data_IF_156544013721
#
_entry.id   IF_156544013721
#
_cell.length_a   1.000
_cell.length_b   1.000
_cell.length_c   1.000
_cell.angle_alpha   90.00
_cell.angle_beta   90.00
_cell.angle_gamma   90.00
#
_symmetry.space_group_name_H-M   'P 1'
#
loop_
_entity.id
_entity.type
_entity.pdbx_description
1 polymer ?
#
# COMPACT_ATOMS: atom_id res chain seq x y z
N UNK A 1 8.16 36.75 33.49
CA UNK A 1 8.65 35.25 33.54
C UNK A 1 9.83 35.21 31.78
N UNK A 2 10.98 34.19 32.56
CA UNK A 2 12.17 34.33 32.07
C UNK A 2 12.21 33.03 31.20
N UNK A 3 12.81 33.11 30.37
CA UNK A 3 12.71 31.81 28.93
C UNK A 3 12.38 30.32 30.03
N UNK A 4 13.53 30.51 30.91
CA UNK A 4 13.58 29.28 31.67
C UNK A 4 12.07 29.05 32.54
N UNK A 5 11.49 29.91 32.96
CA UNK A 5 10.51 29.70 33.96
C UNK A 5 9.05 29.25 32.55
N UNK A 6 9.11 29.83 31.94
CA UNK A 6 8.11 29.05 30.50
C UNK A 6 8.43 27.41 30.48
N UNK A 7 9.65 27.21 30.48
CA UNK A 7 10.25 25.87 30.05
C UNK A 7 9.66 24.54 30.88
N UNK A 8 9.90 25.47 32.40
CA UNK A 8 9.42 24.24 33.53
C UNK A 8 7.93 24.28 33.22
N UNK A 9 7.73 25.21 33.24
CA UNK A 9 5.33 25.10 33.32
C UNK A 9 5.51 24.27 32.06
N UNK A 10 5.67 24.11 31.06
CA UNK A 10 5.76 23.59 29.71
C UNK A 10 6.00 21.94 30.21
N UNK A 11 7.14 21.97 31.31
CA UNK A 11 7.40 20.39 31.14
C UNK A 11 6.54 19.74 32.22
N UNK A 12 6.23 20.86 33.63
CA UNK A 12 4.83 20.64 34.58
C UNK A 12 3.58 19.84 33.35
N UNK A 13 2.84 20.52 32.62
CA UNK A 13 1.84 20.32 32.20
C UNK A 13 2.00 19.44 31.14
N UNK A 14 2.88 18.71 30.40
CA UNK A 14 3.89 17.73 29.85
C UNK A 14 3.50 16.54 30.79
N UNK A 15 4.05 16.49 32.04
CA UNK A 15 4.52 15.27 32.89
C UNK A 15 2.39 15.39 33.89
N UNK A 16 1.98 16.08 33.74
CA UNK A 16 0.58 15.89 34.23
C UNK A 16 0.01 15.42 33.08
N UNK A 17 -0.15 15.64 32.36
CA UNK A 17 -1.00 15.21 30.91
C UNK A 17 -0.59 13.71 30.52
N UNK A 18 1.01 13.27 30.26
CA UNK A 18 1.19 12.26 30.12
C UNK A 18 1.64 11.04 30.91
N UNK A 19 1.33 11.29 32.04
CA UNK A 19 1.72 10.49 33.56
C UNK A 19 0.95 9.04 33.58
N UNK A 20 1.16 8.20 34.03
CA UNK A 20 0.61 6.19 33.77
C UNK A 20 -0.36 6.18 32.39
N UNK A 21 0.51 6.36 31.61
CA UNK A 21 0.20 6.28 30.01
C UNK A 21 -0.69 7.26 29.19
N UNK A 22 -0.82 8.80 29.62
CA UNK A 22 -1.41 9.80 29.02
C UNK A 22 -2.97 9.67 29.67
N UNK A 23 -3.33 8.89 30.61
CA UNK A 23 -4.59 8.42 31.62
C UNK A 23 -5.14 9.81 31.19
N UNK A 24 -4.51 10.78 31.57
CA UNK A 24 -5.21 12.17 31.77
C UNK A 24 -6.07 12.47 30.20
N UNK A 25 -5.04 12.91 29.56
CA UNK A 25 -5.49 13.49 27.84
C UNK A 25 -6.90 12.79 27.78
N UNK A 26 -6.44 10.93 27.48
CA UNK A 26 -7.48 9.87 27.13
C UNK A 26 -8.49 10.64 28.06
N UNK A 27 -8.94 10.39 29.01
CA UNK A 27 -10.04 11.17 29.83
C UNK A 27 -11.22 11.66 29.10
N UNK A 28 -10.17 12.99 29.08
CA UNK A 28 -10.24 14.00 28.06
C UNK A 28 -11.24 13.50 26.79
N UNK A 29 -10.53 13.45 25.65
CA UNK A 29 -10.94 12.54 24.60
C UNK A 29 -12.42 11.18 24.72
N UNK A 30 -12.31 10.72 25.96
CA UNK A 30 -13.18 9.65 26.43
C UNK A 30 -14.50 10.83 26.21
N UNK A 31 -14.73 11.30 27.22
CA UNK A 31 -15.82 12.61 27.67
C UNK A 31 -15.81 13.35 26.43
N UNK A 32 -15.45 13.67 25.73
CA UNK A 32 -15.80 14.15 24.07
C UNK A 32 -16.14 12.95 23.10
N UNK A 33 -15.62 11.91 23.40
CA UNK A 33 -16.56 10.50 22.39
C UNK A 33 -17.57 10.13 22.79
N UNK A 34 -17.93 10.34 24.22
CA UNK A 34 -18.80 10.02 24.65
C UNK A 34 -20.28 10.41 24.76
N UNK A 35 -19.95 11.96 23.97
CA UNK A 35 -20.89 13.21 23.70
C UNK A 35 -22.06 12.38 22.08
N UNK A 36 -21.31 11.23 21.29
CA UNK A 36 -21.51 10.84 20.14
C UNK A 36 -21.62 9.55 20.09
N UNK A 37 -22.93 8.88 19.39
CA UNK A 37 -22.99 7.47 18.84
C UNK A 37 -21.83 7.27 17.92
N UNK A 38 -22.29 5.96 17.26
CA UNK A 38 -21.26 5.36 16.39
C UNK A 38 -20.00 5.21 16.66
N UNK A 39 -19.43 4.90 17.93
CA UNK A 39 -18.24 5.21 17.73
C UNK A 39 -17.89 3.55 18.10
N UNK A 40 -17.11 2.83 17.18
CA UNK A 40 -16.76 1.21 17.63
C UNK A 40 -15.16 1.42 18.71
N UNK A 41 -15.35 0.32 19.54
CA UNK A 41 -14.30 -0.14 20.76
C UNK A 41 -12.76 0.38 19.61
N UNK A 42 -12.90 0.21 18.85
CA UNK A 42 -11.57 -0.02 17.87
C UNK A 42 -11.61 1.10 17.32
N UNK A 43 -12.58 2.20 17.24
CA UNK A 43 -11.97 3.53 16.90
C UNK A 43 -11.49 4.49 17.53
N UNK A 44 -11.00 4.44 18.94
CA UNK A 44 -10.76 4.85 19.85
C UNK A 44 -9.16 5.43 19.76
N UNK A 45 -8.99 4.53 19.45
CA UNK A 45 -7.02 4.75 19.35
C UNK A 45 -6.83 5.82 18.22
N UNK A 46 -7.11 5.64 17.21
CA UNK A 46 -6.84 6.74 16.38
C UNK A 46 -7.28 8.18 16.90
N UNK A 47 -8.24 8.31 17.82
CA UNK A 47 -8.47 9.52 18.44
C UNK A 47 -7.32 10.06 19.53
N UNK A 48 -6.95 8.80 20.65
CA UNK A 48 -5.96 9.31 20.99
C UNK A 48 -4.51 9.64 20.28
N UNK A 49 -4.40 8.98 18.91
CA UNK A 49 -3.39 9.71 18.29
C UNK A 49 -3.78 11.22 18.13
N UNK A 50 -4.43 11.31 17.21
CA UNK A 50 -5.10 12.59 16.75
C UNK A 50 -4.86 13.65 18.24
N UNK A 51 -5.42 13.14 19.54
CA UNK A 51 -5.12 13.69 20.77
C UNK A 51 -3.56 14.34 21.27
N UNK A 52 -2.69 13.69 20.46
CA UNK A 52 -1.41 13.48 20.85
C UNK A 52 -0.80 14.44 19.95
N UNK A 53 -1.16 14.60 18.95
CA UNK A 53 -0.95 15.87 17.25
C UNK A 53 -1.61 17.32 17.96
N UNK A 54 -2.62 17.38 18.22
CA UNK A 54 -3.12 18.51 18.63
C UNK A 54 -2.34 19.08 19.86
N UNK A 55 -1.88 18.14 21.45
CA UNK A 55 -1.26 18.57 22.38
C UNK A 55 -0.06 19.07 22.03
N UNK A 56 0.56 18.78 21.01
CA UNK A 56 2.03 19.20 20.97
C UNK A 56 1.68 20.48 20.07
N UNK A 57 0.85 20.94 19.55
CA UNK A 57 0.42 22.03 18.51
C UNK A 57 -0.16 23.03 19.67
N UNK A 58 -0.95 22.75 20.35
CA UNK A 58 -1.38 23.65 21.92
C UNK A 58 0.17 23.89 22.64
N UNK A 59 0.70 22.64 23.20
CA UNK A 59 1.90 23.16 24.03
C UNK A 59 2.44 24.44 23.30
N UNK A 60 2.92 24.15 21.84
CA UNK A 60 3.82 25.28 21.16
C UNK A 60 3.25 26.98 21.10
N UNK A 61 1.56 26.87 21.06
CA UNK A 61 0.98 28.00 21.05
C UNK A 61 0.00 28.51 22.30
N UNK A 62 0.92 27.84 23.22
CA UNK A 62 -0.04 28.43 24.51
C UNK A 62 0.73 29.66 25.51
N UNK A 63 -0.24 30.82 25.41
CA UNK A 63 0.30 32.34 25.79
C UNK A 63 0.12 32.34 27.21
N UNK A 64 -0.20 31.38 28.05
CA UNK A 64 -0.48 31.30 29.30
C UNK A 64 -1.65 32.59 29.72
N UNK A 65 -2.17 33.13 29.32
CA UNK A 65 -3.42 33.84 29.52
C UNK A 65 -4.80 33.33 29.85
N UNK A 66 -4.89 32.38 29.50
CA UNK A 66 -5.91 31.36 30.10
C UNK A 66 -5.69 30.04 30.45
N UNK A 67 -6.18 29.37 31.16
CA UNK A 67 -6.06 28.21 31.31
C UNK A 67 -5.73 26.92 30.43
N UNK A 68 -4.61 26.06 30.60
CA UNK A 68 -4.34 25.05 29.48
C UNK A 68 -5.27 24.07 29.87
N UNK A 69 -5.93 23.66 30.42
CA UNK A 69 -7.12 22.61 30.05
C UNK A 69 -7.95 23.28 29.65
N UNK A 70 -8.75 24.22 29.75
CA UNK A 70 -9.73 24.99 28.93
C UNK A 70 -9.69 25.01 27.72
N UNK A 71 -8.31 25.57 27.29
CA UNK A 71 -7.71 25.77 25.71
C UNK A 71 -7.30 24.44 25.52
N UNK A 72 -6.79 23.47 25.83
CA UNK A 72 -6.47 21.91 25.30
C UNK A 72 -7.93 21.76 24.73
N UNK A 73 -9.17 21.56 26.11
CA UNK A 73 -10.03 21.12 25.80
C UNK A 73 -11.05 21.83 24.24
N UNK A 74 -11.26 22.84 24.01
CA UNK A 74 -11.47 23.57 23.00
C UNK A 74 -10.80 23.46 21.71
N UNK A 75 -9.53 22.97 21.82
CA UNK A 75 -8.77 22.50 20.52
C UNK A 75 -9.19 20.99 20.24
N UNK A 76 -9.28 19.93 20.99
CA UNK A 76 -9.41 18.85 21.32
C UNK A 76 -10.77 18.77 20.80
N UNK A 77 -11.60 19.48 21.08
CA UNK A 77 -13.16 18.83 20.84
C UNK A 77 -13.54 19.34 19.58
N UNK A 78 -12.86 20.73 18.90
CA UNK A 78 -12.89 20.91 17.62
C UNK A 78 -12.33 19.61 16.39
N UNK A 79 -10.74 19.87 16.34
CA UNK A 79 -10.65 18.55 15.83
C UNK A 79 -11.36 17.13 16.13
N UNK A 80 -11.70 16.91 16.85
CA UNK A 80 -12.04 15.18 17.05
C UNK A 80 -13.62 15.40 16.34
N UNK A 81 -14.38 16.36 16.61
CA UNK A 81 -15.43 16.54 15.72
C UNK A 81 -15.29 16.91 14.17
N UNK A 82 -14.49 17.77 14.28
CA UNK A 82 -14.15 17.62 12.29
C UNK A 82 -13.98 16.23 12.05
N UNK A 83 -12.85 15.47 12.29
CA UNK A 83 -12.44 14.16 12.28
C UNK A 83 -13.90 13.05 11.81
N UNK A 84 -14.73 13.14 13.13
CA UNK A 84 -15.87 12.23 13.20
C UNK A 84 -16.49 12.83 11.82
N UNK A 85 -16.68 14.27 12.00
CA UNK A 85 -17.58 14.30 10.43
C UNK A 85 -17.36 14.19 9.21
N UNK A 86 -15.19 14.13 8.95
CA UNK A 86 -15.02 14.02 7.74
C UNK A 86 -15.22 12.11 7.36
N UNK A 87 -15.02 11.37 8.66
CA UNK A 87 -15.40 9.99 8.83
C UNK A 87 -16.78 9.26 8.20
N UNK A 88 -17.75 10.41 8.97
CA UNK A 88 -19.08 10.06 8.53
C UNK A 88 -19.40 10.41 7.04
N UNK A 89 -18.96 11.58 6.94
CA UNK A 89 -19.05 12.04 4.91
C UNK A 89 -18.57 11.03 4.53
N UNK A 90 -17.21 10.50 4.25
CA UNK A 90 -16.62 9.19 3.81
C UNK A 90 -17.58 7.79 4.17
N UNK A 91 -17.84 7.53 5.07
CA UNK A 91 -18.63 6.54 5.06
C UNK A 91 -20.12 6.58 3.98
N UNK A 92 -20.65 7.35 4.45
CA UNK A 92 -22.01 8.07 3.67
C UNK A 92 -21.57 8.16 2.16
N UNK A 93 -20.33 8.51 1.72
CA UNK A 93 -20.09 8.09 -0.10
C UNK A 93 -19.91 6.86 -0.40
N UNK A 94 -18.81 5.66 0.61
CA UNK A 94 -19.10 4.48 0.54
C UNK A 94 -20.46 4.15 0.26
N UNK A 95 -21.03 4.09 1.52
CA UNK A 95 -22.23 3.05 1.32
C UNK A 95 -23.31 3.56 -0.01
N UNK A 96 -23.10 4.73 0.11
CA UNK A 96 -24.20 5.60 -1.52
C UNK A 96 -23.42 4.85 -2.49
N UNK A 97 -22.08 4.59 -2.75
CA UNK A 97 -21.61 3.92 -3.96
C UNK A 97 -21.30 2.58 -4.08
N UNK A 98 -21.54 2.04 -2.39
CA UNK A 98 -21.65 0.18 -2.71
C UNK A 98 -22.81 -0.88 -2.37
N UNK A 99 -22.92 -1.82 -2.81
CA UNK A 99 -24.06 -2.41 -2.30
C UNK A 99 -23.60 -3.65 -2.24
N UNK A 100 -24.21 -4.22 -0.78
CA UNK A 100 -23.60 -5.52 -0.61
C UNK A 100 -22.74 -6.37 -1.14
N UNK A 101 -22.04 -7.26 -0.93
CA UNK A 101 -21.44 -8.24 -2.13
C UNK A 101 -22.79 -9.53 -1.62
N UNK A 102 -23.35 -9.34 -0.24
CA UNK A 102 -24.68 -10.52 0.34
C UNK A 102 -25.73 -9.90 -0.55
N UNK A 103 -26.05 -9.14 -1.11
CA UNK A 103 -27.06 -8.62 -1.40
C UNK A 103 -28.34 -9.38 -2.48
N UNK A 104 -28.80 -9.90 -1.98
CA UNK A 104 -30.04 -10.78 -2.93
C UNK A 104 -30.43 -10.05 -3.83
N UNK A 105 -31.55 -10.51 -4.84
CA UNK A 105 -32.26 -9.79 -5.76
C UNK A 105 -33.37 -9.87 -4.94
N UNK A 106 -34.59 -8.85 -5.38
CA UNK A 106 -35.89 -8.81 -5.04
C UNK A 106 -36.72 -10.02 -6.05
N UNK A 107 -36.28 -10.41 -6.15
CA UNK A 107 -36.73 -11.85 -7.48
C UNK A 107 -37.02 -13.86 -6.80
N UNK A 108 -36.39 -13.24 -5.43
CA UNK A 108 -36.13 -14.75 -4.66
C UNK A 108 -35.62 -15.36 -4.90
N UNK A 109 -34.61 -15.21 -5.57
CA UNK A 109 -33.43 -16.52 -5.98
C UNK A 109 -32.29 -16.63 -5.05
N UNK A 110 -31.87 -17.91 -4.96
CA UNK A 110 -30.81 -18.21 -3.87
C UNK A 110 -29.95 -18.06 -3.81
N UNK A 111 -29.37 -16.67 -5.06
CA UNK A 111 -27.98 -16.34 -4.75
C UNK A 111 -27.37 -15.02 -4.97
N UNK A 112 -26.65 -14.66 -4.18
CA UNK A 112 -26.20 -13.05 -3.87
C UNK A 112 -25.25 -12.59 -4.96
N UNK A 113 -25.00 -11.09 -5.35
CA UNK A 113 -24.26 -10.87 -5.76
C UNK A 113 -23.16 -11.06 -5.91
N UNK A 114 -22.33 -12.03 -4.87
CA UNK A 114 -21.11 -12.63 -4.70
C UNK A 114 -20.81 -13.84 -5.72
N UNK A 115 -22.13 -14.68 -5.52
CA UNK A 115 -22.25 -15.46 -6.31
C UNK A 115 -22.24 -15.02 -8.18
N UNK A 116 -22.50 -14.24 -8.50
CA UNK A 116 -22.98 -13.93 -10.08
C UNK A 116 -21.26 -12.54 -10.28
N UNK A 117 -20.51 -12.59 -9.74
CA UNK A 117 -19.09 -11.95 -9.53
C UNK A 117 -18.23 -12.91 -10.29
N UNK A 118 -17.65 -12.84 -11.77
CA UNK A 118 -16.87 -13.43 -12.06
C UNK A 118 -15.47 -12.85 -11.87
N UNK A 119 -14.97 -13.82 -11.57
CA UNK A 119 -13.04 -13.90 -11.64
C UNK A 119 -12.48 -13.02 -12.46
N UNK A 120 -11.65 -11.80 -12.10
CA UNK A 120 -10.52 -11.36 -13.45
C UNK A 120 -10.28 -12.31 -14.44
N UNK A 121 -9.52 -13.68 -13.24
CA UNK A 121 -8.62 -15.11 -14.37
C UNK A 121 -9.45 -15.86 -14.14
N UNK A 122 -8.86 -16.69 -15.18
CA UNK A 122 -9.32 -18.12 -15.01
C UNK A 122 -8.53 -19.03 -14.46
N UNK A 123 -8.86 -19.91 -13.33
CA UNK A 123 -8.08 -20.54 -12.32
C UNK A 123 -7.89 -21.83 -13.40
N UNK A 124 -8.39 -22.75 -14.15
CA UNK A 124 -8.08 -23.55 -15.18
C UNK A 124 -7.31 -23.52 -16.05
N UNK A 125 -7.17 -21.94 -16.89
CA UNK A 125 -6.63 -21.07 -17.66
C UNK A 125 -5.16 -21.55 -17.26
N UNK A 126 -4.88 -20.33 -15.63
CA UNK A 126 -3.88 -20.57 -15.16
C UNK A 126 -2.60 -21.68 -14.67
N UNK A 127 -3.74 -22.71 -14.25
CA UNK A 127 -3.27 -23.84 -14.34
C UNK A 127 -3.10 -24.80 -15.33
N UNK A 128 -3.33 -24.61 -16.65
CA UNK A 128 -2.87 -25.25 -17.97
C UNK A 128 -1.82 -24.76 -18.55
N UNK A 129 -1.98 -23.47 -18.27
CA UNK A 129 -0.22 -22.91 -18.68
C UNK A 129 1.25 -23.39 -18.49
N UNK A 130 0.65 -24.35 -16.62
CA UNK A 130 1.91 -25.11 -16.17
C UNK A 130 2.06 -26.21 -16.82
N UNK A 131 0.79 -26.41 -17.69
CA UNK A 131 0.86 -28.13 -18.29
C UNK A 131 1.80 -27.97 -19.72
N UNK A 132 0.67 -27.09 -20.42
CA UNK A 132 2.40 -26.91 -21.61
C UNK A 132 3.41 -25.89 -21.40
N UNK A 133 3.73 -25.40 -20.37
CA UNK A 133 5.29 -25.20 -19.95
C UNK A 133 5.87 -26.11 -19.80
N UNK A 134 5.81 -27.63 -19.78
CA UNK A 134 6.29 -29.01 -19.58
C UNK A 134 7.03 -28.90 -21.21
N UNK A 135 6.44 -28.49 -22.43
CA UNK A 135 6.74 -28.59 -23.84
C UNK A 135 7.69 -27.66 -24.24
N UNK A 136 7.28 -26.69 -23.78
CA UNK A 136 7.85 -25.28 -23.73
C UNK A 136 9.46 -25.43 -22.98
N UNK A 137 9.51 -25.70 -22.09
CA UNK A 137 10.31 -26.59 -21.14
C UNK A 137 11.43 -27.03 -21.59
N UNK A 138 11.17 -28.09 -22.22
CA UNK A 138 12.06 -29.22 -23.20
C UNK A 138 12.61 -28.33 -24.32
N UNK A 139 11.47 -27.74 -24.94
CA UNK A 139 12.37 -26.76 -26.62
C UNK A 139 13.16 -25.91 -26.40
N UNK A 140 13.23 -25.06 -25.11
CA UNK A 140 13.80 -24.09 -24.65
C UNK A 140 15.15 -24.57 -24.24
N UNK A 141 14.96 -26.15 -24.10
CA UNK A 141 16.34 -26.28 -23.42
C UNK A 141 16.88 -26.29 -24.11
N UNK A 142 16.37 -27.34 -25.31
CA UNK A 142 16.88 -27.57 -26.80
C UNK A 142 17.45 -26.75 -27.53
N UNK A 143 16.97 -26.03 -27.56
CA UNK A 143 17.52 -24.05 -28.35
C UNK A 143 18.39 -23.57 -27.42
N UNK A 144 18.54 -23.29 -26.04
CA UNK A 144 19.63 -23.15 -25.09
C UNK A 144 20.90 -24.54 -25.52
N UNK A 145 21.00 -25.54 -25.75
CA UNK A 145 21.78 -26.56 -25.74
C UNK A 145 22.65 -26.21 -27.32
N UNK A 146 21.78 -25.28 -28.09
CA UNK A 146 22.46 -25.07 -29.29
C UNK A 146 23.52 -23.67 -29.49
N UNK A 147 23.54 -23.31 -28.24
CA UNK A 147 23.85 -21.50 -27.96
C UNK A 147 25.19 -21.73 -27.65
N UNK A 148 26.35 -21.12 -28.16
CA UNK A 148 27.53 -20.89 -27.66
C UNK A 148 27.10 -19.94 -26.18
N UNK A 149 28.22 -19.89 -25.33
CA UNK A 149 28.16 -19.32 -23.48
C UNK A 149 27.75 -17.82 -24.44
N UNK A 150 28.39 -17.28 -25.16
CA UNK A 150 28.05 -15.76 -25.63
C UNK A 150 26.41 -15.23 -26.12
N UNK A 151 26.02 -16.23 -26.45
CA UNK A 151 25.15 -16.31 -27.01
C UNK A 151 23.90 -16.25 -26.08
N UNK A 152 24.20 -17.01 -25.23
CA UNK A 152 23.55 -17.39 -23.78
C UNK A 152 23.50 -16.28 -22.78
N UNK A 153 24.59 -15.72 -22.89
CA UNK A 153 25.06 -14.51 -22.07
C UNK A 153 24.23 -13.15 -22.54
N UNK A 154 24.19 -13.17 -23.96
CA UNK A 154 23.31 -12.20 -24.79
C UNK A 154 21.89 -12.67 -24.40
N UNK A 155 21.46 -13.68 -24.26
CA UNK A 155 20.13 -14.06 -24.25
C UNK A 155 19.41 -13.85 -23.07
N UNK A 156 20.39 -13.99 -22.10
CA UNK A 156 19.85 -13.66 -20.30
C UNK A 156 19.74 -12.38 -20.28
N UNK A 157 20.82 -11.55 -20.96
CA UNK A 157 20.32 -10.09 -21.08
C UNK A 157 19.22 -9.35 -21.47
N UNK A 158 19.03 -9.92 -22.48
CA UNK A 158 17.94 -9.59 -23.36
C UNK A 158 17.00 -9.48 -22.71
N UNK A 159 16.52 -10.92 -21.90
CA UNK A 159 15.07 -11.54 -20.92
C UNK A 159 15.00 -10.28 -20.04
N UNK A 160 16.63 -10.29 -18.79
CA UNK A 160 16.57 -9.02 -18.21
C UNK A 160 16.33 -7.85 -18.44
N UNK A 161 16.23 -7.49 -19.97
CA UNK A 161 15.73 -6.18 -19.84
C UNK A 161 16.59 -5.16 -21.22
N UNK A 162 18.26 -5.63 -20.33
CA UNK A 162 18.78 -4.30 -21.23
C UNK A 162 19.17 -4.30 -22.77
N UNK A 163 19.32 -3.15 -23.43
CA UNK A 163 19.68 -2.32 -24.36
C UNK A 163 20.26 -3.38 -25.20
N UNK A 164 20.53 -2.72 -26.39
CA UNK A 164 21.68 -3.32 -27.11
C UNK A 164 22.46 -2.97 -27.03
N UNK A 165 22.95 -1.45 -26.76
CA UNK A 165 24.60 -1.10 -26.59
C UNK A 165 24.73 -1.12 -24.68
N UNK A 166 24.02 -1.91 -23.98
CA UNK A 166 24.05 -1.99 -22.30
C UNK A 166 24.87 -3.41 -22.61
N UNK A 167 24.00 -4.43 -23.29
CA UNK A 167 24.47 -6.18 -23.37
C UNK A 167 25.68 -5.47 -23.95
N UNK A 168 26.34 -4.83 -25.26
CA UNK A 168 27.92 -4.99 -25.96
C UNK A 168 28.86 -3.97 -25.10
N UNK A 169 28.36 -3.41 -24.38
CA UNK A 169 29.46 -2.60 -22.95
C UNK A 169 29.62 -3.36 -21.89
N UNK A 170 28.47 -4.49 -21.57
CA UNK A 170 28.97 -5.02 -20.32
C UNK A 170 29.53 -6.73 -21.00
N UNK A 171 29.33 -6.85 -21.99
CA UNK A 171 30.00 -8.50 -22.24
C UNK A 171 31.43 -7.78 -23.53
N UNK A 172 31.56 -6.27 -23.33
CA UNK A 172 32.86 -6.01 -24.27
C UNK A 172 32.92 -6.53 -25.76
N UNK A 173 31.36 -6.35 -26.06
CA UNK A 173 31.58 -7.00 -27.42
C UNK A 173 31.19 -6.03 -28.37
N UNK A 174 32.18 -6.33 -29.48
CA UNK A 174 31.58 -5.16 -30.74
C UNK A 174 30.25 -5.62 -31.11
N UNK A 175 29.99 -4.21 -31.78
CA UNK A 175 28.88 -3.99 -32.90
C UNK A 175 28.35 -4.93 -33.61
N UNK A 176 29.43 -5.62 -34.76
CA UNK A 176 29.27 -6.30 -35.55
C UNK A 176 29.25 -7.76 -35.04
N UNK A 177 29.79 -8.35 -33.81
CA UNK A 177 30.17 -9.61 -33.52
C UNK A 177 28.79 -9.71 -32.49
N UNK A 178 28.00 -8.48 -31.43
CA UNK A 178 26.97 -8.93 -31.56
C UNK A 178 25.32 -9.12 -32.37
N UNK A 179 25.45 -7.97 -33.81
CA UNK A 179 24.79 -8.76 -34.83
C UNK A 179 25.02 -10.04 -35.05
N UNK A 180 26.19 -10.80 -35.68
CA UNK A 180 26.48 -12.44 -36.40
C UNK A 180 25.87 -13.28 -34.81
N UNK A 181 26.06 -13.00 -33.94
CA UNK A 181 25.38 -13.56 -32.60
C UNK A 181 23.88 -13.71 -32.35
N UNK A 182 23.43 -12.36 -32.73
CA UNK A 182 22.06 -12.42 -32.72
C UNK A 182 21.31 -13.13 -34.15
N UNK A 183 22.37 -12.96 -35.12
CA UNK A 183 21.65 -13.77 -36.52
C UNK A 183 21.55 -14.96 -36.31
N UNK A 184 22.74 -15.60 -35.64
CA UNK A 184 22.83 -16.92 -35.39
C UNK A 184 21.63 -17.53 -34.36
N UNK A 185 21.31 -16.79 -33.59
CA UNK A 185 20.44 -17.02 -31.98
C UNK A 185 19.17 -16.86 -32.68
N UNK A 186 18.83 -16.15 -34.23
CA UNK A 186 17.82 -15.84 -34.69
C UNK A 186 17.32 -16.98 -36.04
N UNK A 187 18.51 -17.36 -36.45
CA UNK A 187 18.64 -18.64 -37.20
C UNK A 187 17.42 -19.30 -37.64
N UNK A 188 17.19 -19.58 -38.67
CA UNK A 188 15.81 -20.86 -39.18
C UNK A 188 16.07 -22.22 -38.10
N UNK A 189 17.12 -22.42 -38.19
CA UNK A 189 17.70 -23.96 -37.30
C UNK A 189 18.12 -23.59 -35.96
N UNK A 190 17.65 -22.79 -35.32
CA UNK A 190 17.82 -22.51 -33.98
C UNK A 190 16.20 -22.08 -33.43
N UNK A 191 15.37 -20.86 -34.36
CA UNK A 191 14.37 -21.07 -34.40
C UNK A 191 13.13 -21.90 -34.39
N UNK A 192 13.40 -22.54 -35.49
CA UNK A 192 12.60 -24.23 -35.73
C UNK A 192 12.15 -24.97 -34.51
N UNK A 193 13.34 -24.87 -33.55
CA UNK A 193 13.20 -25.69 -32.50
C UNK A 193 12.22 -25.28 -31.42
N UNK A 194 11.79 -23.95 -31.41
CA UNK A 194 10.85 -23.53 -30.18
C UNK A 194 9.41 -23.49 -30.58
N UNK A 195 8.99 -23.54 -32.21
CA UNK A 195 7.72 -23.05 -33.03
C UNK A 195 7.52 -24.29 -33.46
N UNK A 196 8.67 -25.68 -33.73
CA UNK A 196 7.87 -26.17 -34.82
C UNK A 196 7.11 -25.56 -36.03
N UNK A 197 7.80 -25.14 -36.75
CA UNK A 197 7.08 -24.61 -38.27
C UNK A 197 7.85 -25.48 -39.15
#
# INVERSE_FOLDING_TARGET
MTDKDLSALQSDILNAYYADNAKKLHRVVDRILSKFGGLTYKDTDDFYSLANEVFADVLKRYDYEQSFDGFLYSCLSNKIMSEITKRNREKRKADRMSISLEATNDKGEDYSLLDCLASDFDTFEEASKRQENGQYQDRVQQYISRLSNQQVNILNLLIDGYKPFEIRRILEISKNEYVDNLSIMRSYENVRLLFQI
#
